data_IF_916573350041
#
_entry.id   IF_916573350041
#
_cell.length_a   1.000
_cell.length_b   1.000
_cell.length_c   1.000
_cell.angle_alpha   90.00
_cell.angle_beta   90.00
_cell.angle_gamma   90.00
#
_symmetry.space_group_name_H-M   'P 1'
#
loop_
_entity.id
_entity.type
_entity.pdbx_description
1 polymer ?
#
# COMPACT_ATOMS: atom_id res chain seq x y z
N UNK A 1 -6.21 1.92 9.47
CA UNK A 1 -6.05 1.59 9.00
C UNK A 1 -4.57 0.98 8.63
N UNK A 2 -4.13 -0.14 7.95
CA UNK A 2 -2.97 -1.08 7.59
C UNK A 2 -2.07 -0.84 6.51
N UNK A 3 -1.38 -0.15 6.40
CA UNK A 3 -0.20 0.23 5.35
C UNK A 3 0.59 -1.23 5.27
N UNK A 4 0.69 -1.69 3.92
CA UNK A 4 1.64 -2.81 3.72
C UNK A 4 2.54 -2.28 2.47
N UNK A 5 3.42 -2.46 3.19
CA UNK A 5 5.03 -1.46 2.34
C UNK A 5 5.66 -2.39 2.08
N UNK A 6 5.85 -3.07 0.51
CA UNK A 6 6.74 -4.21 0.18
C UNK A 6 6.70 -5.08 1.69
N UNK A 7 5.79 -5.73 2.45
CA UNK A 7 6.10 -6.21 3.48
C UNK A 7 4.97 -7.26 3.37
N UNK A 8 5.39 -8.33 3.66
CA UNK A 8 4.75 -9.61 4.24
C UNK A 8 3.19 -9.64 4.33
N UNK A 9 2.08 -10.47 3.57
CA UNK A 9 1.10 -10.16 3.97
C UNK A 9 0.46 -10.39 5.23
N UNK A 10 1.03 -11.80 5.76
CA UNK A 10 0.90 -12.00 6.99
C UNK A 10 1.54 -11.34 8.00
N UNK A 11 2.99 -10.96 8.12
CA UNK A 11 3.82 -9.30 8.94
C UNK A 11 3.94 -8.97 8.13
N UNK A 12 3.14 -7.87 8.83
CA UNK A 12 3.52 -6.38 7.99
C UNK A 12 4.65 -5.80 9.04
N UNK A 13 5.84 -6.50 9.46
CA UNK A 13 6.93 -6.15 10.10
C UNK A 13 8.13 -6.92 9.67
N UNK A 14 7.48 -7.43 8.35
CA UNK A 14 8.72 -7.87 7.12
C UNK A 14 8.38 -7.72 5.82
N UNK A 15 9.85 -7.83 5.34
CA UNK A 15 9.70 -7.39 3.73
C UNK A 15 8.90 -8.43 3.39
N UNK A 16 8.08 -8.59 2.13
CA UNK A 16 7.55 -9.43 1.05
C UNK A 16 8.59 -10.26 1.06
N UNK A 17 8.72 -11.65 0.36
CA UNK A 17 10.21 -12.32 -0.05
C UNK A 17 10.82 -12.05 -1.32
N UNK A 18 9.31 -11.42 -1.87
CA UNK A 18 9.92 -10.80 -3.54
C UNK A 18 10.41 -9.54 -3.66
N UNK A 19 10.42 -8.97 -2.38
CA UNK A 19 11.07 -7.69 -1.87
C UNK A 19 12.36 -7.31 -1.30
N UNK A 20 12.87 -8.35 -0.43
CA UNK A 20 13.49 -8.43 0.50
C UNK A 20 15.27 -7.75 -0.32
N UNK A 21 15.22 -8.25 -0.87
CA UNK A 21 17.11 -7.73 -1.71
C UNK A 21 16.88 -6.41 -2.01
N UNK A 22 15.61 -5.92 -2.58
CA UNK A 22 15.73 -4.28 -2.58
C UNK A 22 15.54 -3.58 -1.28
N UNK A 23 15.01 -4.27 -0.36
CA UNK A 23 14.94 -3.31 0.85
C UNK A 23 16.27 -3.49 1.89
N UNK A 24 16.80 -4.78 1.24
CA UNK A 24 18.23 -4.36 2.43
C UNK A 24 19.00 -3.66 1.61
N UNK A 25 19.49 -3.84 -0.16
CA UNK A 25 19.93 -2.41 -0.48
C UNK A 25 19.52 -1.08 -0.31
N UNK A 26 18.29 -0.89 0.11
CA UNK A 26 17.56 0.51 0.28
C UNK A 26 17.99 0.80 1.52
N UNK A 27 18.14 -0.10 2.76
CA UNK A 27 18.48 0.28 4.02
C UNK A 27 19.54 0.41 4.06
N UNK A 28 20.60 0.07 3.29
CA UNK A 28 22.28 0.11 3.47
C UNK A 28 22.89 1.49 2.87
N UNK A 29 21.72 2.29 1.88
CA UNK A 29 22.05 3.24 1.24
C UNK A 29 21.15 4.34 2.28
N UNK A 30 20.54 4.09 3.05
CA UNK A 30 19.64 4.90 3.84
C UNK A 30 18.71 5.40 3.03
N UNK A 31 18.10 4.79 2.10
CA UNK A 31 17.03 5.47 1.29
C UNK A 31 15.53 4.32 2.21
N UNK A 32 15.22 5.10 3.54
CA UNK A 32 14.10 4.48 4.22
C UNK A 32 13.03 5.66 4.11
N UNK A 33 11.67 5.58 3.95
CA UNK A 33 10.90 6.23 3.61
C UNK A 33 10.26 6.78 4.87
N UNK A 34 10.15 8.02 4.94
CA UNK A 34 9.56 8.91 6.48
C UNK A 34 7.82 7.97 6.54
N UNK A 35 8.20 6.70 7.36
CA UNK A 35 6.52 6.37 7.16
C UNK A 35 5.31 6.87 7.76
N UNK A 36 6.18 7.39 8.90
CA UNK A 36 4.70 7.78 9.70
C UNK A 36 4.28 9.14 9.20
N UNK A 37 4.94 9.87 8.42
CA UNK A 37 4.61 11.39 7.70
C UNK A 37 3.24 10.34 6.15
N UNK A 38 3.90 9.27 5.51
CA UNK A 38 3.02 9.01 4.68
C UNK A 38 1.89 7.79 5.55
N UNK A 39 1.79 7.61 6.67
CA UNK A 39 0.83 7.13 7.50
C UNK A 39 -0.32 7.95 7.87
N UNK A 40 0.18 9.51 8.39
CA UNK A 40 -0.52 10.23 8.35
C UNK A 40 -1.72 11.14 7.38
N UNK A 41 -0.78 11.17 5.93
CA UNK A 41 -1.35 11.62 4.59
C UNK A 41 -2.48 10.30 4.38
N UNK A 42 -2.47 9.22 4.29
CA UNK A 42 -2.96 7.95 4.03
C UNK A 42 -3.99 7.97 5.06
N UNK A 43 -4.21 8.43 6.11
CA UNK A 43 -5.44 8.47 7.11
C UNK A 43 -6.71 9.13 6.54
N UNK A 44 -6.08 10.14 5.50
CA UNK A 44 -7.49 11.53 5.31
C UNK A 44 -7.44 10.74 3.83
N UNK A 45 -6.89 10.05 3.05
CA UNK A 45 -7.20 9.42 2.12
C UNK A 45 -8.89 8.66 1.76
N UNK A 46 -10.14 9.58 1.25
CA UNK A 46 -11.29 8.69 1.56
C UNK A 46 -11.32 7.28 0.79
N UNK A 47 -10.60 6.62 0.56
CA UNK A 47 -10.83 5.40 0.33
C UNK A 47 -10.31 4.56 1.23
N UNK A 48 -11.16 2.93 0.72
CA UNK A 48 -10.67 1.87 1.91
C UNK A 48 -9.63 1.19 1.37
N UNK A 49 -9.28 1.39 0.01
CA UNK A 49 -8.13 0.55 -0.52
C UNK A 49 -7.64 1.66 -1.30
N UNK A 50 -6.41 1.36 -1.05
CA UNK A 50 -5.48 2.86 -2.51
C UNK A 50 -4.00 2.33 -2.84
N UNK A 51 -3.29 2.28 -3.42
CA UNK A 51 -1.94 2.39 -4.02
C UNK A 51 -1.55 4.02 -3.20
N UNK A 52 -0.10 3.56 -3.02
CA UNK A 52 0.38 5.38 -2.57
C UNK A 52 1.60 4.94 -3.23
N UNK A 53 2.66 5.52 -4.12
CA UNK A 53 4.18 5.17 -4.82
C UNK A 53 4.46 6.31 -3.82
N UNK A 54 5.48 6.55 -3.62
CA UNK A 54 6.94 7.54 -3.25
C UNK A 54 8.09 7.24 -3.47
N UNK A 55 8.69 8.41 -3.63
CA UNK A 55 10.17 8.73 -4.42
C UNK A 55 11.01 9.87 -3.52
N UNK A 56 11.42 9.67 -2.95
CA UNK A 56 13.15 10.24 -2.69
C UNK A 56 13.85 11.23 -4.14
N UNK A 57 13.50 12.48 -3.51
CA UNK A 57 13.90 13.13 -4.45
C UNK A 57 15.90 13.69 -4.42
N UNK A 58 15.74 14.22 -5.34
CA UNK A 58 17.88 14.59 -5.29
C UNK A 58 18.00 15.23 -4.26
N UNK A 59 17.36 16.01 -3.44
CA UNK A 59 17.28 17.25 -2.72
C UNK A 59 17.10 16.54 -1.33
N UNK A 60 17.10 15.03 -1.24
CA UNK A 60 16.59 14.43 -0.23
C UNK A 60 14.87 14.67 0.40
N UNK A 61 14.57 15.74 -0.22
CA UNK A 61 12.54 15.75 -0.35
C UNK A 61 12.37 14.24 -0.71
N UNK A 62 10.79 14.17 0.12
CA UNK A 62 9.97 12.86 -0.32
C UNK A 62 8.79 13.35 -0.85
N UNK A 63 8.77 12.73 -1.92
CA UNK A 63 7.02 12.79 -2.51
C UNK A 63 6.63 11.83 -2.86
N UNK A 64 5.18 11.65 -2.97
CA UNK A 64 4.00 10.76 -3.54
C UNK A 64 3.96 11.00 -5.10
N UNK A 65 4.35 10.27 -5.91
CA UNK A 65 4.51 9.97 -7.27
C UNK A 65 2.89 9.82 -7.94
N UNK A 66 2.66 9.12 -7.19
CA UNK A 66 0.81 8.75 -7.74
C UNK A 66 -0.11 8.14 -6.30
N UNK A 67 -0.83 8.30 -6.55
CA UNK A 67 -1.71 7.70 -5.69
C UNK A 67 -3.67 7.41 -6.24
N UNK A 68 -3.51 6.08 -6.51
CA UNK A 68 -4.44 5.16 -7.31
C UNK A 68 -5.67 4.32 -6.31
N UNK A 69 -6.42 4.58 -6.74
CA UNK A 69 -7.65 3.65 -5.50
C UNK A 69 -7.46 2.08 -5.74
N UNK A 70 -6.88 1.51 -6.52
CA UNK A 70 -6.12 0.13 -6.35
C UNK A 70 -7.76 -0.62 -7.01
N UNK A 71 -7.30 -0.18 -7.88
CA UNK A 71 -8.43 -0.61 -9.29
C UNK A 71 -7.38 -1.40 -9.87
N UNK A 72 -7.97 -2.85 -9.77
CA UNK A 72 -7.42 -3.70 -10.69
C UNK A 72 -8.51 -3.93 -11.90
N UNK A 73 -8.35 -4.66 -12.84
CA UNK A 73 -9.20 -4.53 -13.80
C UNK A 73 -9.97 -6.01 -14.23
N UNK A 74 -10.77 -6.01 -13.11
CA UNK A 74 -11.50 -7.13 -12.88
C UNK A 74 -11.42 -8.07 -12.21
N UNK A 75 -12.62 -8.74 -11.61
CA UNK A 75 -12.61 -9.98 -10.23
C UNK A 75 -12.05 -10.91 -11.33
N UNK A 76 -10.97 -11.57 -10.35
CA UNK A 76 -10.39 -13.23 -10.62
C UNK A 76 -11.70 -14.09 -11.64
N UNK A 77 -11.21 -14.96 -12.65
CA UNK A 77 -12.49 -15.72 -13.95
C UNK A 77 -13.12 -16.48 -12.95
N UNK A 78 -12.69 -16.97 -11.44
CA UNK A 78 -13.58 -17.73 -10.59
C UNK A 78 -14.65 -16.75 -9.56
N UNK A 79 -14.23 -15.86 -9.69
CA UNK A 79 -15.21 -15.01 -8.29
C UNK A 79 -16.30 -14.98 -8.75
N UNK A 80 -17.25 -15.15 -7.26
CA UNK A 80 -18.44 -14.67 -7.44
C UNK A 80 -18.81 -13.18 -7.61
N UNK A 81 -18.78 -12.65 -8.19
CA UNK A 81 -19.05 -11.04 -8.25
C UNK A 81 -19.84 -10.46 -7.67
N UNK A 82 -21.32 -11.20 -7.34
CA UNK A 82 -22.81 -10.99 -6.91
C UNK A 82 -22.13 -11.18 -4.96
N UNK A 83 -21.52 -12.27 -4.58
CA UNK A 83 -21.22 -12.03 -3.51
C UNK A 83 -20.37 -11.13 -2.89
N UNK A 84 -19.18 -11.03 -3.79
CA UNK A 84 -18.30 -9.83 -3.45
C UNK A 84 -18.66 -8.42 -3.11
N UNK A 85 -19.67 -8.05 -4.11
CA UNK A 85 -20.31 -6.55 -3.83
C UNK A 85 -21.49 -6.47 -3.11
N UNK A 86 -21.99 -7.42 -2.40
CA UNK A 86 -22.88 -7.90 -1.51
C UNK A 86 -22.43 -7.54 -0.17
N UNK A 87 -21.03 -8.23 0.19
CA UNK A 87 -20.17 -7.90 0.95
C UNK A 87 -19.35 -6.86 0.81
N UNK A 88 -18.91 -6.30 0.01
CA UNK A 88 -18.66 -4.93 0.05
C UNK A 88 -19.47 -3.58 0.58
N UNK A 89 -21.00 -3.87 0.28
CA UNK A 89 -22.08 -3.03 0.66
C UNK A 89 -22.06 -3.13 1.76
N UNK A 90 -22.38 -4.16 2.39
CA UNK A 90 -22.62 -4.15 3.52
C UNK A 90 -22.21 -3.91 4.52
N UNK A 91 -20.65 -3.75 4.23
CA UNK A 91 -19.70 -3.53 5.43
C UNK A 91 -19.83 -1.87 6.15
N UNK A 92 -20.46 -2.38 6.85
CA UNK A 92 -20.81 -0.90 7.98
C UNK A 92 -19.33 -0.72 8.85
N UNK A 93 -18.66 0.36 8.45
CA UNK A 93 -16.99 0.80 9.59
C UNK A 93 -17.70 1.03 11.33
N UNK A 94 -17.89 0.24 12.20
CA UNK A 94 -18.01 0.56 13.64
C UNK A 94 -16.70 1.07 13.79
#
# INVERSE_FOLDING_TARGET
MRMIFCSDFWDSLRPDAAYEAEVAAAEKQGIIPPMDTFRDIAQNVQSRFFTMDVAKRVDGNWIIVELGDAQVAGLPAKADVEAFYQELSSYNKS
#
